data_IF_810346438699
#
_entry.id   IF_810346438699
#
_cell.length_a   1.000
_cell.length_b   1.000
_cell.length_c   1.000
_cell.angle_alpha   90.00
_cell.angle_beta   90.00
_cell.angle_gamma   90.00
#
_symmetry.space_group_name_H-M   'P 1'
#
loop_
_entity.id
_entity.type
_entity.pdbx_description
1 polymer ?
#
# COMPACT_ATOMS: atom_id res chain seq x y z
N UNK A 1 24.07 16.92 8.77
CA UNK A 1 22.75 16.91 9.69
C UNK A 1 21.41 17.06 9.18
N UNK A 2 21.04 18.29 8.99
CA UNK A 2 19.77 19.00 8.30
C UNK A 2 19.29 18.22 7.06
N UNK A 3 20.05 17.57 6.40
CA UNK A 3 19.47 17.24 5.00
C UNK A 3 18.80 15.51 5.64
N UNK A 4 19.90 14.99 6.38
CA UNK A 4 19.32 13.80 7.13
C UNK A 4 17.90 13.58 7.35
N UNK A 5 17.48 14.66 8.51
CA UNK A 5 16.52 15.16 9.28
C UNK A 5 15.56 14.92 7.92
N UNK A 6 15.32 16.28 7.20
CA UNK A 6 14.86 16.65 5.90
C UNK A 6 14.65 15.75 5.07
N UNK A 7 15.24 14.73 4.87
CA UNK A 7 14.82 13.16 4.03
C UNK A 7 14.56 12.08 5.12
N UNK A 8 14.23 11.99 6.43
CA UNK A 8 13.45 11.23 7.17
C UNK A 8 12.28 11.70 7.24
N UNK A 9 11.73 12.72 7.16
CA UNK A 9 10.93 13.52 7.17
C UNK A 9 10.23 13.07 5.77
N UNK A 10 10.67 13.32 4.65
CA UNK A 10 9.94 13.18 3.32
C UNK A 10 9.73 11.74 3.00
N UNK A 11 10.58 10.81 3.53
CA UNK A 11 10.26 9.35 3.91
C UNK A 11 9.00 8.69 4.65
N UNK A 12 9.25 9.05 5.86
CA UNK A 12 8.46 9.08 7.16
C UNK A 12 7.12 9.53 6.76
N UNK A 13 6.71 10.63 5.92
CA UNK A 13 5.56 11.35 5.46
C UNK A 13 4.69 10.80 4.47
N UNK A 14 5.63 10.40 3.32
CA UNK A 14 5.33 9.62 1.77
C UNK A 14 4.82 8.64 1.98
N UNK A 15 5.56 7.25 3.19
CA UNK A 15 4.93 6.29 3.71
C UNK A 15 3.16 6.48 4.24
N UNK A 16 3.74 7.04 5.30
CA UNK A 16 2.67 7.05 6.22
C UNK A 16 1.42 7.82 6.22
N UNK A 17 1.48 9.00 5.46
CA UNK A 17 0.47 9.96 4.83
C UNK A 17 0.03 9.84 3.58
N UNK A 18 1.06 9.35 2.51
CA UNK A 18 0.63 8.70 0.69
C UNK A 18 0.53 7.31 0.33
N UNK A 19 1.40 6.36 0.76
CA UNK A 19 1.69 4.94 0.48
C UNK A 19 0.95 4.37 1.06
N UNK A 20 0.88 4.37 2.54
CA UNK A 20 0.10 3.50 3.09
C UNK A 20 -1.50 3.66 2.86
N UNK A 21 -1.61 4.77 2.78
CA UNK A 21 -3.16 5.53 2.31
C UNK A 21 -3.77 5.40 1.59
N UNK A 22 -3.11 5.04 0.45
CA UNK A 22 -3.69 4.38 -0.97
C UNK A 22 -4.40 3.32 -0.73
N UNK A 23 -3.08 2.29 -0.06
CA UNK A 23 -3.53 0.87 -0.46
C UNK A 23 -4.63 0.75 0.76
N UNK A 24 -4.57 1.06 2.35
CA UNK A 24 -5.85 0.67 3.11
C UNK A 24 -6.52 2.24 3.62
N UNK A 25 -7.70 1.54 4.13
CA UNK A 25 -8.41 0.22 4.29
C UNK A 25 -8.66 -0.49 2.97
N UNK A 26 -8.56 0.13 1.55
CA UNK A 26 -9.30 0.20 0.54
C UNK A 26 -8.67 -1.13 -0.29
N UNK A 27 -7.68 -1.55 -0.15
CA UNK A 27 -6.58 -2.76 -0.57
C UNK A 27 -7.66 -4.39 0.09
N UNK A 28 -8.45 -4.12 1.29
CA UNK A 28 -8.58 -4.85 2.04
C UNK A 28 -9.94 -5.66 0.75
N UNK A 29 -9.87 -7.02 1.09
CA UNK A 29 -10.57 -7.89 0.46
C UNK A 29 -11.49 -8.30 1.99
N UNK A 30 -13.05 -8.26 2.09
CA UNK A 30 -13.26 -8.33 3.13
C UNK A 30 -14.11 -9.63 2.98
N UNK A 31 -14.66 -9.57 1.72
CA UNK A 31 -15.77 -10.81 1.48
C UNK A 31 -14.56 -12.39 1.48
N UNK A 32 -13.77 -12.05 0.51
CA UNK A 32 -12.56 -13.39 0.31
C UNK A 32 -11.15 -13.35 1.41
N UNK A 33 -11.38 -12.60 2.01
CA UNK A 33 -9.94 -11.74 2.25
C UNK A 33 -8.59 -11.77 1.64
N UNK A 34 -7.45 -11.29 2.01
CA UNK A 34 -5.94 -10.80 1.42
C UNK A 34 -6.66 -9.68 0.93
N UNK A 35 -6.07 -9.28 -0.34
CA UNK A 35 -5.77 -7.51 -0.42
C UNK A 35 -6.19 -7.81 -2.27
N UNK A 36 -6.86 -7.15 -2.26
CA UNK A 36 -6.91 -6.47 -4.03
C UNK A 36 -6.13 -5.61 -4.20
N UNK A 37 -4.85 -6.11 -5.03
CA UNK A 37 -3.92 -4.89 -4.94
C UNK A 37 -3.87 -4.84 -6.88
N UNK A 38 -4.43 -4.95 -8.01
CA UNK A 38 -4.56 -4.47 -9.02
C UNK A 38 -5.53 -3.42 -9.22
N UNK A 39 -4.77 -2.47 -9.20
CA UNK A 39 -5.33 -0.80 -9.07
C UNK A 39 -5.20 0.10 -9.66
N UNK A 40 -5.92 1.47 -10.46
CA UNK A 40 -5.16 2.25 -11.25
C UNK A 40 -4.79 3.24 -10.42
N UNK A 41 -4.31 4.37 -11.00
CA UNK A 41 -3.58 5.50 -10.59
C UNK A 41 -4.85 6.41 -9.63
N UNK A 42 -5.86 6.31 -10.02
CA UNK A 42 -7.68 7.28 -9.15
C UNK A 42 -7.34 5.81 -7.58
N UNK A 43 -6.83 4.53 -7.69
CA UNK A 43 -7.27 3.60 -6.86
C UNK A 43 -8.58 2.76 -7.28
N UNK A 44 -9.70 3.14 -8.25
CA UNK A 44 -10.41 2.26 -8.80
C UNK A 44 -9.61 0.81 -9.01
N UNK A 45 -10.65 -0.24 -9.04
CA UNK A 45 -9.78 -1.87 -9.14
C UNK A 45 -9.83 -2.09 -10.44
N UNK A 46 -8.98 -3.01 -11.14
CA UNK A 46 -9.31 -3.68 -12.42
C UNK A 46 -9.15 -4.90 -12.94
N UNK A 47 -8.57 -5.57 -11.14
CA UNK A 47 -8.81 -6.92 -11.49
C UNK A 47 -8.92 -7.36 -10.20
N UNK A 48 -9.68 -8.63 -9.84
CA UNK A 48 -9.84 -9.39 -8.69
C UNK A 48 -8.59 -10.66 -8.30
N UNK A 49 -8.38 -11.03 -9.80
CA UNK A 49 -7.30 -12.34 -9.28
C UNK A 49 -5.97 -11.23 -7.91
N UNK A 50 -5.73 -12.94 -7.18
CA UNK A 50 -4.68 -12.64 -5.98
C UNK A 50 -3.45 -13.40 -6.36
N UNK A 51 -2.67 -12.19 -7.16
CA UNK A 51 -0.92 -12.59 -6.69
C UNK A 51 -0.79 -12.78 -5.60
N UNK A 52 -0.24 -14.65 -5.52
CA UNK A 52 0.36 -14.91 -4.51
C UNK A 52 1.39 -14.35 -3.68
N UNK A 53 2.66 -13.94 -4.70
CA UNK A 53 3.82 -12.98 -4.08
C UNK A 53 2.87 -11.15 -3.78
N UNK A 54 2.32 -10.80 -4.27
CA UNK A 54 1.92 -9.77 -3.81
C UNK A 54 0.89 -9.44 -2.15
N UNK A 55 0.01 -10.48 -2.38
CA UNK A 55 -0.16 -11.08 -1.17
C UNK A 55 0.58 -11.21 -0.09
N UNK A 56 1.78 -12.57 -0.26
CA UNK A 56 2.63 -12.17 0.65
C UNK A 56 3.40 -10.89 1.05
N UNK A 57 3.90 -10.13 0.10
CA UNK A 57 4.37 -8.99 0.29
C UNK A 57 3.81 -7.80 1.48
N UNK A 58 2.53 -8.04 1.33
CA UNK A 58 1.39 -6.80 2.11
C UNK A 58 1.39 -7.52 2.66
N UNK A 59 0.86 -8.97 3.29
CA UNK A 59 0.94 -9.25 4.74
C UNK A 59 2.77 -9.35 5.58
N UNK A 60 3.26 -8.82 4.64
CA UNK A 60 5.26 -9.11 5.32
C UNK A 60 5.20 -7.46 5.97
N UNK A 61 4.71 -6.65 5.35
CA UNK A 61 4.88 -5.67 5.53
C UNK A 61 3.59 -5.04 6.94
N UNK A 62 2.71 -5.81 6.67
CA UNK A 62 1.96 -5.22 8.40
C UNK A 62 2.49 -6.14 9.63
#
# INVERSE_FOLDING_TARGET
MARQRQLLAVYRDGLLNDTLLFWWPRCVDEEHGGFMLARDRDGSLLDTDKGMWQQCRATWLL
#
